data_IF_267458552125
#
_entry.id   IF_267458552125
#
_cell.length_a   1.000
_cell.length_b   1.000
_cell.length_c   1.000
_cell.angle_alpha   90.00
_cell.angle_beta   90.00
_cell.angle_gamma   90.00
#
_symmetry.space_group_name_H-M   'P 1'
#
loop_
_entity.id
_entity.type
_entity.pdbx_description
1 polymer ?
#
# COMPACT_ATOMS: atom_id res chain seq x y z
N UNK A 1 3.77 -24.01 -12.73
CA UNK A 1 3.70 -22.62 -12.22
C UNK A 1 2.62 -21.47 -11.87
N UNK A 2 1.48 -21.49 -12.47
CA UNK A 2 0.67 -20.63 -12.10
C UNK A 2 -0.18 -20.69 -10.92
N UNK A 3 0.23 -21.96 -10.14
CA UNK A 3 -0.82 -22.39 -9.09
C UNK A 3 0.05 -22.50 -7.92
N UNK A 4 1.60 -22.00 -7.75
CA UNK A 4 2.23 -22.05 -7.33
C UNK A 4 2.67 -20.42 -6.37
N UNK A 5 2.63 -19.48 -7.49
CA UNK A 5 3.06 -18.63 -7.15
C UNK A 5 1.86 -17.36 -7.50
N UNK A 6 2.13 -16.99 -6.51
CA UNK A 6 0.74 -15.76 -6.50
C UNK A 6 1.65 -14.21 -6.09
N UNK A 7 1.25 -12.99 -7.02
CA UNK A 7 1.66 -12.20 -6.62
C UNK A 7 0.80 -11.17 -6.52
N UNK A 8 0.74 -10.11 -5.46
CA UNK A 8 -0.42 -9.34 -5.56
C UNK A 8 1.09 -8.07 -5.75
N UNK A 9 -0.44 -6.67 -5.82
CA UNK A 9 0.52 -5.00 -6.15
C UNK A 9 0.35 -4.99 -4.59
N UNK A 10 1.60 -3.70 -4.87
CA UNK A 10 2.31 -3.24 -4.49
C UNK A 10 2.15 -1.92 -4.46
N UNK A 11 2.61 -0.41 -3.81
CA UNK A 11 2.33 0.90 -4.00
C UNK A 11 3.45 0.76 -5.30
N UNK A 12 4.94 0.60 -4.91
CA UNK A 12 5.63 0.55 -5.92
C UNK A 12 5.81 -0.01 -7.37
N UNK A 13 4.35 -0.62 -7.62
CA UNK A 13 3.87 -1.08 -8.92
C UNK A 13 3.06 -0.30 -9.38
N UNK A 14 3.56 1.13 -9.41
CA UNK A 14 2.97 2.33 -10.05
C UNK A 14 3.76 3.00 -11.43
N UNK A 15 3.25 3.80 -12.02
CA UNK A 15 4.26 4.74 -13.10
C UNK A 15 4.45 6.08 -12.27
N UNK A 16 4.29 6.14 -11.27
CA UNK A 16 4.46 7.59 -10.38
C UNK A 16 6.16 6.59 -9.48
N UNK A 17 5.64 6.02 -9.00
CA UNK A 17 6.53 5.37 -8.14
C UNK A 17 8.06 4.27 -8.97
N UNK A 18 7.42 3.95 -10.07
CA UNK A 18 8.75 3.82 -11.08
C UNK A 18 9.61 4.52 -11.58
N UNK A 19 9.02 5.36 -12.09
CA UNK A 19 9.50 6.71 -12.52
C UNK A 19 10.26 7.75 -11.74
N UNK A 20 9.78 7.68 -10.37
CA UNK A 20 10.91 8.46 -9.54
C UNK A 20 11.91 7.56 -8.66
N UNK A 21 11.74 6.49 -8.17
CA UNK A 21 12.36 5.74 -7.31
C UNK A 21 13.64 4.52 -8.36
N UNK A 22 13.33 4.73 -9.64
CA UNK A 22 14.52 4.75 -10.29
C UNK A 22 13.94 3.34 -11.34
N UNK A 23 13.21 2.54 -11.14
CA UNK A 23 12.84 1.38 -11.93
C UNK A 23 12.81 1.99 -13.34
N UNK A 24 12.13 3.06 -14.03
CA UNK A 24 11.83 3.63 -15.33
C UNK A 24 13.44 3.67 -15.49
N UNK A 25 14.26 4.38 -15.47
CA UNK A 25 15.42 4.68 -15.76
C UNK A 25 16.58 3.34 -15.35
N UNK A 26 16.42 2.30 -14.49
CA UNK A 26 17.08 0.47 -14.62
C UNK A 26 16.94 0.22 -15.55
N UNK A 27 15.47 0.05 -16.14
CA UNK A 27 14.95 -0.86 -17.65
C UNK A 27 15.28 0.20 -18.67
N UNK A 28 15.53 1.31 -18.54
CA UNK A 28 15.91 1.95 -19.88
C UNK A 28 17.23 1.58 -19.79
N UNK A 29 18.24 1.53 -19.26
CA UNK A 29 19.38 1.44 -19.20
C UNK A 29 20.15 -0.05 -19.53
N UNK A 30 19.50 -1.01 -18.69
CA UNK A 30 19.70 -2.50 -18.93
C UNK A 30 19.05 -3.09 -20.34
N UNK A 31 17.97 -1.97 -20.92
CA UNK A 31 17.66 -2.73 -21.96
C UNK A 31 17.73 -1.93 -23.24
N UNK A 32 18.39 -1.02 -23.14
CA UNK A 32 18.78 0.61 -24.53
C UNK A 32 17.40 0.64 -25.04
N UNK A 33 17.79 0.34 -26.66
CA UNK A 33 16.66 0.67 -27.34
C UNK A 33 15.32 0.34 -27.00
N UNK A 34 15.26 -1.11 -26.38
CA UNK A 34 14.09 -1.68 -26.02
C UNK A 34 13.44 -1.97 -24.79
N UNK A 35 14.35 -0.70 -24.21
CA UNK A 35 13.67 -0.21 -22.79
C UNK A 35 12.46 0.49 -22.75
N UNK A 36 12.40 1.15 -23.57
CA UNK A 36 10.52 1.83 -23.52
C UNK A 36 9.39 0.39 -23.88
N UNK A 37 9.97 -0.16 -24.44
CA UNK A 37 9.16 -1.13 -24.97
C UNK A 37 8.60 -2.18 -23.62
N UNK A 38 9.90 -2.25 -23.04
CA UNK A 38 10.00 -3.13 -21.39
C UNK A 38 9.22 -2.81 -20.61
N UNK A 39 9.51 -1.65 -20.30
CA UNK A 39 9.39 -1.04 -19.70
C UNK A 39 7.47 -0.31 -19.31
N UNK A 40 7.16 -0.56 -20.74
CA UNK A 40 5.61 -0.64 -21.20
C UNK A 40 4.85 -1.63 -20.62
N UNK A 41 5.84 -2.93 -20.79
CA UNK A 41 5.11 -3.97 -21.08
C UNK A 41 4.79 -4.31 -19.31
N UNK A 42 5.93 -4.04 -18.60
CA UNK A 42 6.32 -3.95 -16.81
C UNK A 42 4.64 -3.34 -16.52
N UNK A 43 4.56 -2.15 -16.85
CA UNK A 43 3.45 -0.64 -16.37
C UNK A 43 1.82 -2.18 -16.95
N UNK A 44 2.15 -2.67 -17.75
CA UNK A 44 0.78 -3.44 -18.50
C UNK A 44 0.27 -4.94 -17.60
N UNK A 45 1.79 -5.22 -17.12
CA UNK A 45 2.01 -6.20 -16.27
C UNK A 45 1.35 -5.83 -14.57
N UNK A 46 1.97 -4.62 -14.24
CA UNK A 46 1.18 -4.00 -13.07
C UNK A 46 -0.01 -3.78 -12.94
N UNK A 47 -1.05 -3.68 -14.13
CA UNK A 47 -2.24 -3.20 -13.84
C UNK A 47 -3.07 -4.69 -13.55
N UNK A 48 -2.38 -5.58 -14.40
CA UNK A 48 -2.60 -7.21 -13.86
C UNK A 48 -2.43 -7.68 -12.75
N UNK A 49 -2.39 -7.25 -11.85
CA UNK A 49 -1.81 -7.60 -10.82
C UNK A 49 -3.36 -7.58 -9.87
N UNK A 50 -3.13 -8.14 -8.65
CA UNK A 50 -4.52 -8.62 -7.99
C UNK A 50 -3.81 -7.56 -6.40
N UNK A 51 -5.01 -6.55 -5.88
CA UNK A 51 -5.19 -6.01 -4.83
C UNK A 51 -4.33 -6.44 -3.24
N UNK A 52 -5.25 -7.92 -3.05
CA UNK A 52 -5.57 -8.64 -2.10
C UNK A 52 -5.64 -10.44 -2.09
N UNK A 53 -5.43 -11.40 -1.16
CA UNK A 53 -5.64 -12.59 -1.46
C UNK A 53 -6.56 -12.64 0.03
N UNK A 54 -7.13 -14.13 0.15
CA UNK A 54 -7.80 -14.77 0.92
C UNK A 54 -6.92 -16.46 1.45
N UNK A 55 -6.60 -16.38 2.00
CA UNK A 55 -5.68 -18.02 1.94
C UNK A 55 -6.22 -18.94 3.25
N UNK A 56 -6.57 -19.97 2.34
CA UNK A 56 -7.56 -20.99 3.58
C UNK A 56 -9.10 -20.37 4.17
N UNK A 57 -9.48 -19.66 3.29
CA UNK A 57 -10.46 -18.93 4.04
C UNK A 57 -10.01 -18.03 5.81
N UNK A 58 -9.09 -17.80 6.20
CA UNK A 58 -8.92 -17.41 7.42
C UNK A 58 -7.44 -16.45 7.30
N UNK A 59 -7.08 -15.92 6.25
CA UNK A 59 -5.58 -14.84 6.12
C UNK A 59 -6.08 -14.27 5.47
N UNK A 60 -6.14 -12.64 5.40
CA UNK A 60 -6.17 -11.71 4.18
C UNK A 60 -4.88 -11.21 4.54
N UNK A 61 -4.29 -10.87 3.00
CA UNK A 61 -2.98 -10.37 2.77
C UNK A 61 -3.35 -9.63 1.57
N UNK A 62 -2.90 -8.16 2.22
CA UNK A 62 -2.68 -6.88 1.01
C UNK A 62 -1.10 -6.40 1.35
N UNK A 63 -0.93 -5.29 0.36
CA UNK A 63 0.14 -4.32 0.54
C UNK A 63 -0.01 -3.62 1.69
N UNK A 64 -0.73 -2.29 1.45
CA UNK A 64 -0.91 -1.28 2.72
C UNK A 64 -2.12 -1.93 3.89
N UNK A 65 -3.33 -2.80 3.15
CA UNK A 65 -4.27 -3.10 4.15
C UNK A 65 -5.35 -3.33 3.94
N UNK A 66 -6.14 -2.29 5.52
CA UNK A 66 -7.64 -1.95 5.18
C UNK A 66 -8.32 -1.19 4.51
N UNK A 67 -9.38 -0.68 4.07
CA UNK A 67 -9.62 0.17 3.16
C UNK A 67 -10.79 0.67 3.16
N UNK A 68 -11.32 2.36 3.36
CA UNK A 68 -12.57 3.16 3.04
C UNK A 68 -14.07 2.09 2.77
N UNK A 69 -15.19 1.82 2.85
CA UNK A 69 -16.31 1.70 2.20
C UNK A 69 -16.58 2.52 1.15
N UNK A 70 -17.69 2.66 0.46
CA UNK A 70 -18.13 3.53 -0.32
C UNK A 70 -19.17 4.07 0.25
N UNK A 71 -19.06 5.79 0.78
CA UNK A 71 -20.19 6.10 0.89
C UNK A 71 -20.93 6.69 0.02
N UNK A 72 -21.91 6.10 -0.57
CA UNK A 72 -23.15 6.00 -0.91
C UNK A 72 -23.95 7.69 -0.50
N UNK A 73 -23.28 8.61 -1.36
CA UNK A 73 -24.08 9.85 -1.01
C UNK A 73 -25.41 9.98 -1.86
N UNK A 74 -26.50 9.98 -1.35
CA UNK A 74 -27.63 9.94 -2.28
C UNK A 74 -27.14 11.41 -3.24
N UNK A 75 -27.29 11.03 -4.56
CA UNK A 75 -27.33 12.07 -5.24
C UNK A 75 -28.91 13.07 -5.24
N UNK A 76 -28.61 14.21 -4.45
CA UNK A 76 -29.26 15.12 -4.55
C UNK A 76 -29.65 15.83 -5.76
N UNK A 77 -30.55 14.96 -6.78
CA UNK A 77 -31.16 15.79 -7.67
C UNK A 77 -31.83 17.45 -7.06
N UNK A 78 -31.15 18.39 -7.68
CA UNK A 78 -31.24 19.57 -7.69
C UNK A 78 -32.73 19.81 -7.66
N UNK A 79 -33.37 20.30 -6.87
CA UNK A 79 -34.52 20.93 -6.84
C UNK A 79 -33.86 22.35 -5.69
N UNK A 80 -33.93 23.80 -6.25
CA UNK A 80 -33.67 25.49 -5.95
C UNK A 80 -35.08 25.12 -4.52
N UNK A 81 -34.23 25.73 -3.36
CA UNK A 81 -34.70 26.25 -2.69
C UNK A 81 -33.84 26.97 -1.96
N UNK A 82 -33.90 28.26 -1.60
CA UNK A 82 -32.98 29.36 -0.52
C UNK A 82 -33.41 28.41 1.23
N UNK A 83 -32.32 28.13 1.68
CA UNK A 83 -32.64 28.38 3.02
C UNK A 83 -31.04 28.06 3.50
N UNK A 84 -30.99 29.20 4.66
CA UNK A 84 -30.01 29.91 4.87
C UNK A 84 -28.98 28.50 5.55
N UNK A 85 -27.38 28.66 4.66
CA UNK A 85 -26.65 27.86 5.57
C UNK A 85 -26.43 27.65 6.71
N UNK A 86 -26.95 26.76 7.76
CA UNK A 86 -26.08 26.31 9.34
C UNK A 86 -24.94 25.48 8.75
N UNK A 87 -23.92 26.02 9.33
CA UNK A 87 -22.53 24.94 8.91
C UNK A 87 -22.61 24.04 9.98
N UNK A 88 -22.99 22.86 9.88
CA UNK A 88 -23.35 21.96 10.56
C UNK A 88 -22.08 21.05 10.04
N UNK A 89 -20.52 21.05 10.40
CA UNK A 89 -19.83 20.41 10.14
C UNK A 89 -20.09 18.59 10.53
N UNK A 90 -20.95 18.36 9.47
CA UNK A 90 -21.31 17.06 9.81
C UNK A 90 -19.83 15.45 9.44
N UNK A 91 -19.27 15.12 10.43
CA UNK A 91 -18.02 14.71 10.49
C UNK A 91 -18.79 13.20 9.45
N UNK A 92 -17.76 13.60 8.60
CA UNK A 92 -18.20 12.13 7.39
C UNK A 92 -17.56 11.04 8.03
N UNK A 93 -18.24 10.07 9.58
CA UNK A 93 -16.97 9.21 9.41
C UNK A 93 -16.92 7.77 8.93
N UNK A 94 -15.67 8.16 8.48
CA UNK A 94 -15.24 6.54 7.61
C UNK A 94 -15.49 5.46 8.07
N UNK A 95 -16.06 4.48 7.20
CA UNK A 95 -16.63 3.16 7.47
C UNK A 95 -15.33 2.20 7.02
N UNK A 96 -15.41 0.92 7.64
CA UNK A 96 -14.52 -0.06 6.71
C UNK A 96 -15.04 -0.68 5.93
N UNK A 97 -14.56 -0.97 4.61
CA UNK A 97 -15.17 -1.59 3.15
C UNK A 97 -15.46 -3.03 3.68
N UNK A 98 -15.98 -3.72 2.81
CA UNK A 98 -16.30 -4.97 2.38
C UNK A 98 -15.67 -5.46 1.76
N UNK A 99 -15.35 -6.90 1.63
CA UNK A 99 -14.86 -8.26 0.85
C UNK A 99 -15.60 -8.08 -0.81
N UNK A 100 -16.98 -7.35 -0.85
CA UNK A 100 -17.77 -7.67 -2.12
C UNK A 100 -17.25 -6.19 -2.57
N UNK A 101 -17.56 -5.21 -2.11
CA UNK A 101 -16.90 -3.72 -2.81
C UNK A 101 -15.68 -4.07 -2.98
N UNK A 102 -14.03 -4.88 -2.51
CA UNK A 102 -13.21 -4.93 -2.73
C UNK A 102 -12.92 -5.70 -4.06
N UNK A 103 -14.01 -6.77 -4.21
CA UNK A 103 -14.20 -7.39 -5.57
C UNK A 103 -14.60 -6.28 -6.68
N UNK A 104 -15.40 -5.76 -6.35
CA UNK A 104 -15.90 -4.95 -7.41
C UNK A 104 -15.19 -3.56 -8.03
N UNK A 105 -13.69 -3.22 -6.94
CA UNK A 105 -13.09 -1.89 -6.75
C UNK A 105 -12.44 -1.71 -8.88
N UNK A 106 -12.11 -0.87 -9.08
CA UNK A 106 -11.51 -0.94 -10.23
C UNK A 106 -10.33 -0.88 -9.84
N UNK A 107 -9.37 -2.24 -10.30
CA UNK A 107 -8.41 -1.98 -10.11
C UNK A 107 -7.03 -2.17 -10.75
N UNK A 108 -7.62 -2.02 -12.28
CA UNK A 108 -7.22 -1.68 -13.69
C UNK A 108 -6.32 -0.28 -13.52
N UNK A 109 -5.93 0.42 -12.90
CA UNK A 109 -5.45 1.37 -12.55
C UNK A 109 -3.90 1.74 -12.48
N UNK A 110 -3.17 2.55 -13.12
CA UNK A 110 -1.71 2.66 -13.01
C UNK A 110 -0.96 3.04 -11.54
N UNK A 111 -2.05 4.44 -11.63
CA UNK A 111 -1.76 5.37 -10.57
C UNK A 111 -2.99 5.27 -10.06
N UNK A 112 -3.03 4.56 -8.29
CA UNK A 112 -4.48 4.67 -7.73
C UNK A 112 -4.42 6.04 -7.37
N UNK A 113 -6.06 6.66 -7.34
CA UNK A 113 -6.62 8.09 -7.54
C UNK A 113 -6.60 7.99 -6.01
N UNK A 114 -6.57 9.44 -5.16
CA UNK A 114 -6.45 10.15 -3.99
C UNK A 114 -7.72 10.35 -3.90
N UNK A 115 -8.96 10.82 -4.59
CA UNK A 115 -9.88 11.49 -4.58
C UNK A 115 -10.94 10.88 -5.60
N UNK A 116 -12.29 11.30 -5.50
CA UNK A 116 -13.26 10.87 -6.16
C UNK A 116 -13.91 9.25 -5.75
N UNK A 117 -14.71 8.22 -6.84
CA UNK A 117 -15.07 7.50 -6.45
C UNK A 117 -14.38 6.09 -6.52
N UNK A 118 -13.16 6.16 -7.10
CA UNK A 118 -12.22 4.54 -6.66
C UNK A 118 -11.18 4.91 -5.87
N UNK A 119 -11.47 5.07 -4.57
CA UNK A 119 -10.10 4.97 -3.51
C UNK A 119 -9.91 3.70 -3.04
N UNK A 120 -10.67 2.65 -3.15
CA UNK A 120 -10.21 1.07 -2.44
C UNK A 120 -8.70 0.99 -2.93
N UNK A 121 -8.42 0.72 -4.22
CA UNK A 121 -7.11 0.54 -4.78
C UNK A 121 -5.78 1.78 -4.25
N UNK A 122 -6.03 2.95 -3.76
CA UNK A 122 -5.05 3.88 -3.12
C UNK A 122 -5.26 3.06 -1.64
N UNK A 123 -6.10 3.38 -0.98
CA UNK A 123 -6.30 2.66 0.23
C UNK A 123 -5.69 1.15 0.67
N UNK A 124 -5.88 0.17 -0.22
CA UNK A 124 -5.26 -1.28 0.11
C UNK A 124 -3.50 -1.18 -0.50
N UNK A 125 -2.94 -0.42 -1.03
CA UNK A 125 -1.58 -0.15 -1.40
C UNK A 125 -0.97 0.96 -0.09
N UNK A 126 -1.82 1.79 0.13
CA UNK A 126 -0.86 3.05 0.93
C UNK A 126 -1.19 3.04 2.37
N UNK A 127 -2.39 2.47 2.92
CA UNK A 127 -3.20 2.71 3.77
C UNK A 127 -1.82 2.19 5.06
N UNK A 128 -2.07 2.71 6.56
CA UNK A 128 -0.88 2.07 7.38
C UNK A 128 -1.72 1.92 8.75
N UNK A 129 -0.93 0.50 9.54
CA UNK A 129 -1.92 0.77 10.86
C UNK A 129 -1.33 1.78 12.18
N UNK A 130 -2.47 1.91 13.06
CA UNK A 130 -1.92 2.78 14.36
C UNK A 130 -2.44 2.19 15.16
N UNK A 131 -1.58 2.68 16.64
CA UNK A 131 -2.27 1.97 18.19
C UNK A 131 -3.70 2.74 18.08
N UNK A 132 -3.63 4.31 17.39
CA UNK A 132 -5.25 4.38 17.71
C UNK A 132 -6.42 4.11 17.29
N UNK A 133 -7.85 4.08 18.00
CA UNK A 133 -8.96 3.35 17.21
C UNK A 133 -9.36 4.30 16.32
N UNK A 134 -10.46 3.90 15.70
CA UNK A 134 -11.14 4.06 14.52
C UNK A 134 -10.48 4.53 13.02
N UNK A 135 -10.77 4.55 12.43
CA UNK A 135 -10.29 5.03 10.62
C UNK A 135 -9.99 6.33 10.86
N UNK A 136 -8.96 6.92 9.74
CA UNK A 136 -8.94 8.24 9.55
C UNK A 136 -7.61 8.14 8.18
N UNK A 137 -8.06 9.55 7.45
CA UNK A 137 -7.13 9.89 6.05
C UNK A 137 -5.65 9.57 6.73
N UNK A 138 -4.78 8.97 6.20
CA UNK A 138 -3.18 8.95 6.26
C UNK A 138 -2.56 10.44 5.33
N UNK A 139 -2.38 11.27 6.68
CA UNK A 139 -2.06 12.68 6.16
C UNK A 139 -0.82 12.30 5.52
N UNK A 140 0.57 11.71 6.13
CA UNK A 140 1.72 11.76 5.81
C UNK A 140 2.16 10.56 4.73
N UNK A 141 1.35 9.85 4.27
CA UNK A 141 1.40 9.39 3.13
C UNK A 141 0.71 10.19 1.40
N UNK A 142 -0.04 10.87 2.07
CA UNK A 142 -1.17 12.01 1.17
C UNK A 142 -2.16 11.23 0.65
N UNK A 143 -2.17 9.54 0.60
CA UNK A 143 -3.14 8.88 0.23
C UNK A 143 -3.40 8.01 0.84
N UNK A 144 -4.35 7.07 1.08
CA UNK A 144 -4.76 5.98 1.99
C UNK A 144 -5.68 6.52 3.36
N UNK A 145 -5.21 5.55 4.42
CA UNK A 145 -6.07 5.68 5.56
C UNK A 145 -4.81 5.25 6.90
N UNK A 146 -5.19 5.78 8.21
CA UNK A 146 -5.17 4.53 8.92
C UNK A 146 -5.92 4.43 9.87
N UNK A 147 -5.69 3.08 10.71
CA UNK A 147 -6.79 2.31 10.71
C UNK A 147 -6.15 1.91 12.68
N UNK A 148 -6.94 1.57 13.52
CA UNK A 148 -6.91 1.21 14.85
C UNK A 148 -7.22 -0.03 15.08
N UNK A 149 -6.94 -1.14 15.81
CA UNK A 149 -7.13 -2.41 16.72
C UNK A 149 -8.52 -2.68 16.16
N UNK A 150 -9.38 -1.40 16.48
CA UNK A 150 -10.98 -1.88 16.55
C UNK A 150 -11.06 -1.97 15.34
N UNK A 151 -10.78 -1.37 14.19
CA UNK A 151 -11.17 -1.58 12.85
C UNK A 151 -10.70 -2.95 12.60
N UNK A 152 -8.96 -3.34 13.19
CA UNK A 152 -8.64 -4.82 12.87
C UNK A 152 -9.62 -6.10 13.52
N UNK A 153 -10.42 -5.39 14.75
CA UNK A 153 -11.47 -6.45 15.31
C UNK A 153 -12.66 -6.62 14.40
N UNK A 154 -13.18 -5.95 13.62
CA UNK A 154 -14.08 -5.75 12.64
C UNK A 154 -14.23 -6.21 11.82
N UNK A 155 -13.32 -5.88 11.03
CA UNK A 155 -12.85 -6.92 9.60
C UNK A 155 -12.23 -8.18 10.18
N UNK A 156 -11.93 -8.75 10.94
CA UNK A 156 -11.54 -10.19 11.08
C UNK A 156 -12.98 -11.07 11.35
N UNK A 157 -13.58 -10.12 12.59
CA UNK A 157 -14.66 -10.75 12.73
C UNK A 157 -15.62 -10.74 12.04
N UNK A 158 -16.05 -9.80 11.06
CA UNK A 158 -16.69 -9.48 10.09
C UNK A 158 -17.22 -10.61 8.69
N UNK A 159 -15.75 -10.90 8.58
CA UNK A 159 -15.32 -12.09 7.63
C UNK A 159 -14.65 -13.21 8.36
N UNK A 160 -15.37 -13.50 9.46
CA UNK A 160 -14.92 -15.10 9.84
C UNK A 160 -12.88 -15.11 9.65
N UNK A 161 -12.27 -14.27 9.47
CA UNK A 161 -11.02 -14.45 9.31
C UNK A 161 -10.19 -14.26 10.66
N UNK A 162 -8.66 -14.99 10.89
CA UNK A 162 -8.22 -15.11 11.99
C UNK A 162 -6.53 -13.99 12.11
N UNK A 163 -5.98 -13.87 10.70
CA UNK A 163 -4.80 -12.85 10.55
C UNK A 163 -5.06 -11.83 9.12
N UNK A 164 -4.39 -10.55 9.78
CA UNK A 164 -4.50 -9.87 8.60
C UNK A 164 -2.53 -9.39 8.57
N UNK A 165 -1.97 -10.16 6.99
CA UNK A 165 -0.74 -10.13 6.78
C UNK A 165 -0.38 -8.80 5.97
N UNK A 166 0.49 -7.60 6.21
CA UNK A 166 0.85 -6.85 5.15
C UNK A 166 2.00 -6.95 5.02
N UNK A 167 2.82 -5.45 4.16
CA UNK A 167 3.88 -5.27 3.47
C UNK A 167 3.76 -3.96 4.04
N UNK A 168 4.68 -3.06 3.11
CA UNK A 168 4.66 -1.92 2.81
C UNK A 168 5.26 -1.16 4.31
N UNK A 169 5.18 -0.95 5.08
CA UNK A 169 6.15 -0.60 5.88
C UNK A 169 8.04 -0.90 6.37
N UNK A 170 8.84 -0.10 6.05
CA UNK A 170 9.96 -0.98 5.96
C UNK A 170 10.67 -0.30 7.55
N UNK A 171 11.78 -0.35 8.01
CA UNK A 171 12.58 0.24 9.12
C UNK A 171 12.64 1.85 8.93
N UNK A 172 12.61 2.39 7.58
CA UNK A 172 12.46 3.83 7.41
C UNK A 172 11.53 4.18 7.67
N UNK A 173 10.17 3.61 7.47
CA UNK A 173 9.21 4.13 7.65
C UNK A 173 9.00 4.02 9.42
N UNK A 174 9.68 3.02 10.10
CA UNK A 174 8.92 2.51 11.08
C UNK A 174 9.56 3.53 12.30
N UNK A 175 10.92 4.16 11.97
CA UNK A 175 11.75 4.53 13.12
C UNK A 175 10.95 5.74 13.35
N UNK A 176 10.26 6.35 12.58
CA UNK A 176 9.29 7.58 12.55
C UNK A 176 8.13 7.37 13.40
N UNK A 177 8.05 5.86 13.96
CA UNK A 177 6.87 5.80 14.51
C UNK A 177 6.87 5.74 15.80
N UNK A 178 6.56 6.32 16.44
CA UNK A 178 6.00 6.26 18.31
C UNK A 178 5.33 5.31 19.01
N UNK A 179 3.96 4.78 18.03
CA UNK A 179 3.19 3.95 18.15
C UNK A 179 3.36 2.72 18.33
N UNK A 180 4.13 2.17 16.99
CA UNK A 180 4.47 0.63 16.69
C UNK A 180 6.15 -0.06 17.06
N UNK A 181 6.16 -1.06 16.63
CA UNK A 181 7.21 -1.53 17.15
C UNK A 181 8.18 -1.22 15.51
N UNK A 182 9.85 -1.34 15.84
CA UNK A 182 10.46 -0.95 14.47
C UNK A 182 10.46 -2.61 13.92
N UNK A 183 11.24 -2.79 12.54
CA UNK A 183 11.48 -3.48 11.62
C UNK A 183 12.71 -4.73 11.99
N UNK A 184 13.54 -4.31 12.95
CA UNK A 184 14.85 -5.47 13.18
C UNK A 184 14.83 -6.80 12.76
N UNK A 185 13.70 -7.45 12.93
CA UNK A 185 13.71 -9.08 12.76
C UNK A 185 12.91 -9.47 11.17
N UNK A 186 12.54 -7.92 10.63
CA UNK A 186 11.46 -8.01 9.65
C UNK A 186 10.22 -8.10 9.59
N UNK A 187 9.51 -8.24 10.60
CA UNK A 187 8.18 -8.47 11.17
C UNK A 187 7.73 -7.59 12.62
N UNK A 188 6.33 -7.64 12.88
CA UNK A 188 6.01 -6.93 13.84
C UNK A 188 4.28 -7.68 14.06
N UNK A 189 4.19 -7.83 14.97
CA UNK A 189 2.20 -7.87 15.55
C UNK A 189 1.91 -7.11 15.50
N UNK A 190 1.79 -5.79 15.33
CA UNK A 190 1.06 -4.26 15.53
C UNK A 190 -0.29 -4.59 16.33
N UNK A 191 -1.57 -5.65 15.94
CA UNK A 191 -2.98 -5.49 16.58
C UNK A 191 -3.13 -6.62 17.17
N UNK A 192 -3.10 -7.11 18.62
CA UNK A 192 -3.26 -8.00 18.68
C UNK A 192 -5.21 -7.65 19.51
N UNK A 193 -6.11 -8.48 19.12
CA UNK A 193 -7.54 -8.55 19.24
C UNK A 193 -7.86 -9.93 18.97
N UNK A 194 -9.36 -9.92 19.93
CA UNK A 194 -9.84 -11.19 20.12
C UNK A 194 -9.98 -12.31 18.77
N UNK A 195 -10.43 -11.80 17.80
CA UNK A 195 -10.88 -12.32 16.84
C UNK A 195 -9.37 -12.62 15.69
N UNK A 196 -8.47 -12.33 16.47
CA UNK A 196 -7.10 -12.54 15.82
C UNK A 196 -5.75 -11.72 15.62
N UNK A 197 -5.15 -11.24 14.70
CA UNK A 197 -3.81 -10.28 14.68
C UNK A 197 -3.62 -9.50 13.45
N UNK A 198 -2.90 -8.36 13.37
CA UNK A 198 -2.33 -7.57 12.12
C UNK A 198 -0.95 -8.20 12.51
N UNK A 199 -0.10 -8.40 11.36
CA UNK A 199 0.96 -8.59 11.48
C UNK A 199 1.74 -7.95 9.97
N UNK A 200 2.57 -6.96 10.60
CA UNK A 200 3.53 -6.32 8.90
C UNK A 200 4.82 -7.38 8.88
N UNK A 201 5.35 -7.50 8.08
CA UNK A 201 5.95 -8.02 6.85
C UNK A 201 6.92 -7.57 6.04
N UNK A 202 8.36 -7.96 6.44
CA UNK A 202 9.06 -6.46 5.55
C UNK A 202 10.55 -7.87 5.06
N UNK A 203 10.66 -8.27 3.68
CA UNK A 203 11.18 -8.64 2.95
C UNK A 203 12.24 -8.39 2.70
N UNK A 204 13.03 -7.01 3.12
CA UNK A 204 14.24 -6.86 2.27
C UNK A 204 15.35 -6.82 3.51
N UNK A 205 16.46 -7.03 3.76
CA UNK A 205 17.35 -6.90 4.61
C UNK A 205 17.63 -6.06 4.05
N UNK A 206 18.43 -4.87 5.38
CA UNK A 206 19.70 -3.88 5.66
C UNK A 206 18.93 -3.09 4.87
N UNK A 207 17.80 -2.66 4.50
CA UNK A 207 16.96 -1.37 3.83
C UNK A 207 16.91 0.08 4.50
N UNK A 208 17.47 0.72 3.73
CA UNK A 208 17.63 0.74 2.13
C UNK A 208 18.45 0.29 2.00
N UNK A 209 18.94 -0.33 0.37
CA UNK A 209 20.27 -0.59 -0.21
C UNK A 209 20.82 1.07 -0.90
N UNK A 210 20.24 2.03 -0.63
CA UNK A 210 21.07 3.21 -1.06
C UNK A 210 20.52 4.08 -0.04
N UNK A 211 21.13 4.74 0.61
CA UNK A 211 20.76 5.92 1.32
C UNK A 211 21.72 6.88 1.59
N UNK A 212 21.68 8.55 2.14
CA UNK A 212 22.15 9.18 2.13
C UNK A 212 23.54 9.26 3.47
N UNK A 213 22.75 8.83 4.66
CA UNK A 213 23.66 8.69 5.74
C UNK A 213 24.78 7.51 6.03
N UNK A 214 25.38 7.53 6.74
CA UNK A 214 26.53 6.45 6.69
C UNK A 214 25.50 5.55 7.76
N UNK A 215 24.50 5.99 8.39
CA UNK A 215 24.04 5.19 9.27
C UNK A 215 22.81 4.01 9.10
N UNK A 216 23.25 2.57 9.29
CA UNK A 216 21.75 1.58 8.79
C UNK A 216 21.34 1.15 9.22
N UNK A 217 20.04 0.35 9.32
CA UNK A 217 18.94 0.28 10.11
C UNK A 217 19.59 -1.14 10.65
N UNK A 218 20.32 -1.89 9.16
CA UNK A 218 20.41 -3.07 9.73
C UNK A 218 19.87 -4.52 9.91
N UNK A 219 17.97 -4.12 9.38
CA UNK A 219 17.31 -5.09 9.44
C UNK A 219 17.35 -6.15 8.95
N UNK A 220 17.00 -7.43 10.25
CA UNK A 220 16.62 -8.91 8.73
C UNK A 220 15.30 -8.18 7.91
N UNK A 221 15.45 -9.19 6.91
CA UNK A 221 14.36 -9.74 6.08
C UNK A 221 13.82 -10.63 6.79
N UNK A 222 11.79 -10.70 6.65
CA UNK A 222 11.43 -12.10 7.15
C UNK A 222 10.30 -12.74 6.01
N UNK A 223 10.18 -13.88 6.12
CA UNK A 223 8.90 -14.46 5.67
C UNK A 223 7.98 -15.17 6.68
N UNK A 224 6.85 -15.66 6.36
CA UNK A 224 5.59 -16.35 6.77
C UNK A 224 5.36 -17.78 6.52
N UNK A 225 5.82 -18.90 6.82
CA UNK A 225 5.05 -20.12 6.55
C UNK A 225 3.64 -20.54 7.35
N UNK A 226 2.36 -20.72 6.81
CA UNK A 226 1.60 -21.40 6.53
C UNK A 226 1.50 -22.24 6.48
N UNK A 227 0.82 -23.16 7.40
CA UNK A 227 0.69 -24.55 7.53
C UNK A 227 -0.91 -25.18 7.68
N UNK A 228 -1.25 -26.19 7.17
CA UNK A 228 -2.69 -26.82 7.27
C UNK A 228 -1.84 -27.49 8.22
N UNK A 229 -3.40 -28.08 9.22
CA UNK A 229 -4.60 -27.44 9.21
C UNK A 229 -4.65 -25.83 9.58
N UNK A 230 -3.53 -25.61 10.47
CA UNK A 230 -3.36 -24.30 11.25
C UNK A 230 -2.80 -22.79 10.76
N UNK A 231 -3.88 -22.89 9.58
CA UNK A 231 -3.09 -21.09 8.88
C UNK A 231 -3.42 -20.35 9.45
N UNK A 232 -3.48 -19.83 11.03
CA UNK A 232 -4.01 -18.96 11.78
C UNK A 232 -2.67 -19.22 13.01
N UNK A 233 -1.70 -20.04 12.49
CA UNK A 233 -0.60 -20.07 13.23
C UNK A 233 0.51 -19.62 12.62
N UNK A 234 1.47 -18.66 12.56
CA UNK A 234 2.30 -17.87 11.43
C UNK A 234 3.31 -18.66 11.70
N UNK A 235 4.44 -19.47 11.37
CA UNK A 235 5.80 -19.47 11.47
C UNK A 235 6.58 -18.66 10.98
N UNK A 236 7.61 -17.76 11.72
CA UNK A 236 8.12 -16.93 11.00
C UNK A 236 9.65 -17.10 11.21
N UNK A 237 10.54 -16.56 9.49
CA UNK A 237 11.68 -16.76 9.58
C UNK A 237 12.55 -15.37 9.48
N UNK A 238 13.18 -15.21 10.05
CA UNK A 238 13.90 -13.89 10.01
C UNK A 238 15.29 -14.23 8.92
N UNK A 239 15.72 -13.60 8.61
CA UNK A 239 17.33 -13.92 7.43
C UNK A 239 17.57 -12.21 7.16
N UNK A 240 19.15 -12.64 7.17
CA UNK A 240 20.27 -11.51 6.85
C UNK A 240 20.48 -11.58 5.43
N UNK A 241 21.01 -10.68 4.59
CA UNK A 241 21.36 -10.26 3.41
C UNK A 241 22.87 -11.12 3.30
N UNK A 242 22.82 -11.52 2.33
CA UNK A 242 24.57 -12.22 1.40
C UNK A 242 24.99 -10.87 1.26
N UNK A 243 26.00 -11.21 0.69
CA UNK A 243 27.16 -9.54 0.16
C UNK A 243 26.44 -9.61 -1.41
N UNK A 244 25.92 -8.46 -1.66
CA UNK A 244 25.42 -7.55 -2.85
C UNK A 244 27.16 -7.18 -4.11
N UNK A 245 26.33 -7.06 -4.84
CA UNK A 245 27.29 -6.85 -6.08
C UNK A 245 27.09 -5.31 -6.07
N UNK A 246 28.28 -4.21 -6.09
CA UNK A 246 28.14 -3.14 -6.34
C UNK A 246 27.72 -2.76 -7.53
N UNK A 247 26.80 -1.76 -7.03
CA UNK A 247 25.71 -0.89 -8.13
C UNK A 247 25.58 0.56 -8.04
N UNK A 248 25.37 0.98 -8.92
CA UNK A 248 25.14 2.61 -8.55
C UNK A 248 23.45 2.62 -8.59
N UNK A 249 22.71 3.74 -7.96
CA UNK A 249 21.02 3.81 -7.84
C UNK A 249 20.73 4.17 -9.10
N UNK A 250 19.77 4.13 -9.49
CA UNK A 250 18.84 4.65 -10.91
C UNK A 250 18.05 5.73 -10.75
N UNK A 251 18.03 6.61 -9.43
CA UNK A 251 17.67 7.62 -9.03
C UNK A 251 18.52 8.37 -8.46
N UNK A 252 17.82 9.68 -8.06
CA UNK A 252 19.00 10.10 -6.78
C UNK A 252 18.33 9.90 -5.43
N UNK A 253 18.81 9.52 -4.57
CA UNK A 253 18.76 8.97 -3.33
C UNK A 253 18.86 9.96 -2.27
N UNK A 254 19.61 10.93 -2.53
CA UNK A 254 20.02 12.02 -1.51
C UNK A 254 18.60 12.86 -1.79
N UNK A 255 18.15 13.49 -2.79
CA UNK A 255 16.89 14.17 -2.76
C UNK A 255 15.70 13.53 -2.51
N UNK A 256 15.69 12.29 -2.54
CA UNK A 256 14.27 11.30 -2.13
C UNK A 256 14.89 10.42 -1.30
N UNK A 257 14.95 10.78 -0.18
CA UNK A 257 15.00 10.11 1.16
C UNK A 257 14.15 8.42 1.64
N UNK A 258 13.23 8.88 1.51
CA UNK A 258 12.10 8.08 1.45
C UNK A 258 11.52 7.96 0.45
N UNK A 259 10.70 6.28 0.38
CA UNK A 259 10.52 6.19 -1.14
C UNK A 259 8.93 6.36 -0.29
N UNK A 260 8.23 6.23 0.65
CA UNK A 260 7.28 6.14 1.29
C UNK A 260 6.84 7.37 1.69
N UNK A 261 7.31 8.25 1.74
CA UNK A 261 6.46 10.09 2.62
C UNK A 261 6.39 10.99 0.95
N UNK A 262 5.73 11.44 0.96
CA UNK A 262 4.87 12.42 -0.15
C UNK A 262 4.75 12.15 -1.10
N UNK A 263 3.55 11.74 -2.05
CA UNK A 263 3.24 11.58 -3.29
C UNK A 263 2.79 13.08 -3.76
N UNK A 264 3.88 13.40 -4.60
CA UNK A 264 3.33 14.60 -5.16
C UNK A 264 2.01 14.51 -6.16
N UNK A 265 1.10 14.07 -5.60
CA UNK A 265 -0.19 14.03 -5.97
C UNK A 265 -0.42 14.67 -7.32
N UNK A 266 0.04 16.24 -7.19
CA UNK A 266 -0.14 16.96 -8.55
C UNK A 266 0.58 16.33 -10.08
N UNK A 267 1.08 15.68 -9.50
CA UNK A 267 2.02 14.96 -10.59
C UNK A 267 1.83 13.81 -11.22
N UNK A 268 0.60 12.48 -10.44
CA UNK A 268 -0.21 11.58 -11.03
C UNK A 268 -1.40 12.36 -11.95
N UNK A 269 -1.80 13.19 -11.93
CA UNK A 269 -2.97 13.56 -12.46
C UNK A 269 -2.60 13.72 -13.80
N UNK A 270 -3.13 12.59 -14.93
CA UNK A 270 -2.96 12.47 -16.14
C UNK A 270 -3.47 13.86 -16.79
N UNK A 271 -2.11 14.36 -17.60
CA UNK A 271 -2.37 15.76 -18.47
C UNK A 271 -3.70 15.90 -18.75
N UNK A 272 -4.31 16.65 -18.68
CA UNK A 272 -5.92 16.92 -19.19
C UNK A 272 -5.42 17.91 -20.43
N UNK A 273 -5.28 16.84 -21.52
CA UNK A 273 -5.98 17.43 -22.39
C UNK A 273 -4.62 18.68 -23.25
N UNK A 274 -3.72 18.70 -23.77
CA UNK A 274 -2.80 19.94 -24.71
C UNK A 274 -3.99 19.70 -25.81
N UNK A 275 -4.44 21.30 -25.51
CA UNK A 275 -5.61 21.77 -26.62
C UNK A 275 -4.85 22.35 -27.92
N UNK A 276 -4.58 21.08 -28.86
CA UNK A 276 -4.51 21.47 -30.16
C UNK A 276 -4.50 22.52 -30.43
N UNK A 277 -3.30 23.85 -31.38
CA UNK A 277 -3.76 24.49 -31.76
C UNK A 277 -4.93 24.32 -33.07
N UNK A 278 -5.79 25.42 -32.87
CA UNK A 278 -7.06 25.13 -34.05
C UNK A 278 -5.69 25.98 -35.18
N UNK A 279 -6.05 25.40 -36.50
CA UNK A 279 -5.68 25.92 -37.76
C UNK A 279 -6.60 27.36 -38.04
#
# INVERSE_FOLDING_TARGET
MPNRVYLLRGNHESKYCTSVYGFEKEVLTKYGESGKHVYRKCLGCFEGLPLASIIAGKVYTAHGGLFRGTVVTPSKRSKKKNRKVVHNPAVNSLILGSLEELAKARRSVLDPPWEGPNLIPGDILWSDPSMSPGLSPNTERGIGLLWGPDCTEEFLKKFNLKLIIRSHEGPDARDKRSDLEGMDVGYTIDHLVESGKLITLFSAPDYPQFQATEERFRNKGAYIILEPPHFDTPIFHSFCYPPRPKVNPYYDFEDVIDSDEELDLVSMVPDSGVQLPTA
#
